data_IF_046824912437
#
_entry.id   IF_046824912437
#
_cell.length_a   1.000
_cell.length_b   1.000
_cell.length_c   1.000
_cell.angle_alpha   90.00
_cell.angle_beta   90.00
_cell.angle_gamma   90.00
#
_symmetry.space_group_name_H-M   'P 1'
#
loop_
_entity.id
_entity.type
_entity.pdbx_description
1 polymer ?
#
# COMPACT_ATOMS: atom_id res chain seq x y z
N UNK A 1 -7.76 14.53 0.91
CA UNK A 1 -8.19 15.36 -0.33
C UNK A 1 -6.88 14.57 -1.25
N UNK A 2 -6.48 13.91 -2.07
CA UNK A 2 -5.49 14.05 -2.89
C UNK A 2 -6.02 14.02 -4.18
N UNK A 3 -4.91 15.32 -4.98
CA UNK A 3 -5.43 15.46 -6.16
C UNK A 3 -5.38 15.37 -7.29
N UNK A 4 -5.58 16.13 -8.50
CA UNK A 4 -6.31 15.58 -9.93
C UNK A 4 -5.10 14.37 -10.48
N UNK A 5 -5.77 13.96 -11.11
CA UNK A 5 -4.84 12.44 -12.10
C UNK A 5 -3.89 13.67 -13.04
N UNK A 6 -2.13 13.00 -13.08
CA UNK A 6 -1.50 13.65 -13.43
C UNK A 6 -0.54 14.36 -13.05
N UNK A 7 -0.90 14.54 -11.63
CA UNK A 7 -0.26 15.77 -10.64
C UNK A 7 1.14 14.90 -10.35
N UNK A 8 2.58 15.06 -10.96
CA UNK A 8 3.78 14.75 -10.76
C UNK A 8 5.07 15.16 -9.84
N UNK A 9 3.90 16.23 -9.05
CA UNK A 9 4.65 16.62 -8.17
C UNK A 9 5.29 15.58 -7.11
N UNK A 10 6.64 15.53 -6.96
CA UNK A 10 7.43 14.89 -6.08
C UNK A 10 7.01 14.77 -4.30
N UNK A 11 7.41 16.01 -4.20
CA UNK A 11 6.54 17.04 -2.68
C UNK A 11 5.49 16.00 -2.55
N UNK A 12 4.98 16.31 -3.61
CA UNK A 12 3.01 15.50 -2.82
C UNK A 12 2.88 14.55 -2.79
N UNK A 13 3.25 13.32 -3.84
CA UNK A 13 3.65 11.96 -3.91
C UNK A 13 4.12 11.27 -2.45
N UNK A 14 5.50 12.20 -2.07
CA UNK A 14 5.76 11.40 -1.04
C UNK A 14 4.85 12.05 0.23
N UNK A 15 4.34 13.27 0.27
CA UNK A 15 3.24 13.58 1.40
C UNK A 15 1.91 12.58 1.73
N UNK A 16 1.97 12.34 0.37
CA UNK A 16 0.62 11.46 0.84
C UNK A 16 0.70 9.73 1.09
N UNK A 17 1.79 9.67 0.99
CA UNK A 17 2.38 8.28 1.50
C UNK A 17 2.43 8.62 2.90
N UNK A 18 3.16 9.74 3.33
CA UNK A 18 2.87 9.52 4.86
C UNK A 18 1.65 9.83 5.76
N UNK A 19 0.70 10.47 4.85
CA UNK A 19 -0.93 10.49 5.16
C UNK A 19 -1.36 9.28 5.54
N UNK A 20 -0.87 8.44 4.12
CA UNK A 20 -1.20 7.04 4.44
C UNK A 20 -1.03 6.49 5.56
N UNK A 21 0.03 6.31 5.69
CA UNK A 21 0.75 5.51 7.29
C UNK A 21 0.01 5.58 8.40
N UNK A 22 0.12 7.56 8.46
CA UNK A 22 -0.69 8.33 9.98
C UNK A 22 -2.11 7.78 9.59
N UNK A 23 -2.96 7.23 8.41
CA UNK A 23 -4.58 6.74 8.56
C UNK A 23 -4.30 5.52 9.03
N UNK A 24 -3.32 4.96 8.88
CA UNK A 24 -3.30 3.05 9.14
C UNK A 24 -2.92 3.00 10.58
N UNK A 25 -1.62 3.60 11.05
CA UNK A 25 -1.65 3.70 12.03
C UNK A 25 -2.98 4.33 13.14
N UNK A 26 -3.59 5.28 12.41
CA UNK A 26 -4.59 5.44 13.21
C UNK A 26 -5.79 4.83 13.15
N UNK A 27 -6.04 3.99 12.18
CA UNK A 27 -7.03 2.19 12.59
C UNK A 27 -6.68 1.91 13.11
N UNK A 28 -5.06 1.60 13.07
CA UNK A 28 -4.88 0.38 13.88
C UNK A 28 -4.84 0.68 15.74
N UNK A 29 -4.87 1.45 15.68
CA UNK A 29 -4.79 2.08 17.36
C UNK A 29 -6.50 2.32 17.41
N UNK A 30 -7.45 2.50 16.65
CA UNK A 30 -8.90 2.43 16.97
C UNK A 30 -9.15 1.19 17.37
N UNK A 31 -8.88 0.01 16.26
CA UNK A 31 -9.13 -1.52 16.31
C UNK A 31 -8.30 -1.99 18.00
N UNK A 32 -7.19 -1.12 18.16
CA UNK A 32 -6.20 -1.87 19.46
C UNK A 32 -7.32 -1.26 20.48
N UNK A 33 -8.16 0.40 20.55
CA UNK A 33 -8.89 0.94 21.70
C UNK A 33 -10.10 -0.08 22.08
N UNK A 34 -10.90 -0.52 20.81
CA UNK A 34 -11.98 -1.18 20.55
C UNK A 34 -12.39 -2.34 20.88
N UNK A 35 -11.06 -3.42 20.35
CA UNK A 35 -11.06 -4.80 20.51
C UNK A 35 -10.44 -4.88 21.91
N UNK A 36 -10.42 -5.70 22.55
CA UNK A 36 -10.48 -5.73 24.25
C UNK A 36 -9.34 -7.11 23.87
N UNK A 37 -8.60 -7.86 23.10
CA UNK A 37 -8.26 -9.04 22.30
C UNK A 37 -7.18 -8.09 21.34
N UNK A 38 -7.53 -6.59 21.20
CA UNK A 38 -6.40 -6.13 19.83
C UNK A 38 -5.02 -5.72 20.67
N UNK A 39 -4.02 -5.88 20.47
CA UNK A 39 -2.64 -5.66 20.83
C UNK A 39 -1.72 -5.75 20.16
N UNK A 40 -0.37 -4.48 20.81
CA UNK A 40 0.72 -4.53 19.32
C UNK A 40 1.08 -6.10 19.46
N UNK A 41 1.42 -6.68 20.58
CA UNK A 41 1.37 -8.29 20.13
C UNK A 41 0.81 -9.20 19.08
N UNK A 42 -0.88 -9.15 18.84
CA UNK A 42 -1.36 -9.41 18.11
C UNK A 42 -0.83 -8.47 16.41
N UNK A 43 -0.98 -7.59 16.31
CA UNK A 43 -0.21 -6.70 15.19
C UNK A 43 1.22 -6.47 14.77
N UNK A 44 1.85 -7.48 15.84
CA UNK A 44 3.78 -7.86 15.39
C UNK A 44 3.55 -9.51 14.73
N UNK A 45 2.25 -9.99 14.52
CA UNK A 45 1.91 -11.42 13.51
C UNK A 45 1.09 -10.54 12.50
N UNK A 46 0.62 -9.92 11.95
CA UNK A 46 0.12 -8.91 10.93
C UNK A 46 1.01 -8.41 10.11
N UNK A 47 1.00 -8.15 8.74
CA UNK A 47 1.29 -7.50 7.62
C UNK A 47 -0.12 -6.61 7.40
N UNK A 48 0.72 -5.49 7.09
CA UNK A 48 -1.17 -4.27 6.62
C UNK A 48 -0.27 -3.81 5.41
N UNK A 49 -1.36 -3.74 4.37
CA UNK A 49 -0.95 -3.61 2.87
C UNK A 49 -1.94 -2.58 2.80
N UNK A 50 -1.53 -1.35 1.88
CA UNK A 50 -2.30 -0.83 1.52
C UNK A 50 -1.72 -0.33 0.04
N UNK A 51 -2.96 -0.18 -0.54
CA UNK A 51 -2.67 0.40 -2.41
C UNK A 51 -2.88 1.77 -2.72
N UNK A 52 -2.19 2.44 -3.46
CA UNK A 52 -1.91 3.78 -3.69
C UNK A 52 -1.95 4.02 -5.12
N UNK A 53 -2.83 4.67 -5.41
CA UNK A 53 -2.89 5.41 -6.73
C UNK A 53 -1.76 6.78 -6.90
N UNK A 54 -0.70 6.82 -7.15
CA UNK A 54 0.04 7.93 -7.70
C UNK A 54 0.55 8.39 -8.79
N UNK A 55 -0.41 9.37 -9.62
CA UNK A 55 0.03 9.82 -11.18
C UNK A 55 -0.68 8.54 -11.68
N UNK A 56 -0.20 8.25 -13.14
CA UNK A 56 -0.31 7.31 -13.66
C UNK A 56 -0.17 5.71 -13.13
N UNK A 57 0.47 5.62 -11.82
CA UNK A 57 0.94 4.54 -11.33
C UNK A 57 0.32 3.96 -9.98
N UNK A 58 -0.16 2.77 -10.10
CA UNK A 58 -0.35 1.87 -8.54
C UNK A 58 0.86 1.49 -7.67
N UNK A 59 0.59 1.65 -6.51
CA UNK A 59 1.88 1.41 -5.49
C UNK A 59 1.58 0.37 -4.35
N UNK A 60 1.74 -0.79 -4.45
CA UNK A 60 1.70 -1.28 -2.83
C UNK A 60 2.75 -1.42 -1.81
N UNK A 61 2.10 -0.84 -0.56
CA UNK A 61 2.44 -0.55 0.34
C UNK A 61 2.80 -1.76 1.28
N UNK A 62 3.43 -1.89 2.37
CA UNK A 62 3.59 -3.00 3.43
C UNK A 62 4.02 -1.65 5.12
N UNK A 63 3.01 -2.39 5.73
CA UNK A 63 3.38 -1.98 7.01
C UNK A 63 3.04 -3.14 8.15
N UNK A 64 4.81 -3.26 8.99
CA UNK A 64 4.85 -4.35 9.61
C UNK A 64 5.23 -3.65 11.57
N UNK A 65 4.87 -4.25 12.25
CA UNK A 65 5.22 -3.58 13.78
C UNK A 65 6.08 -4.93 14.41
N UNK A 66 7.34 -4.48 14.21
CA UNK A 66 8.84 -5.30 15.20
C UNK A 66 9.37 -4.97 15.94
N UNK A 67 9.54 -5.47 16.92
CA UNK A 67 10.64 -4.74 17.95
C UNK A 67 10.54 -3.00 18.49
N UNK A 68 9.11 -2.92 18.52
CA UNK A 68 8.41 -1.95 19.20
C UNK A 68 8.55 -0.43 17.92
N UNK A 69 9.11 -0.94 16.88
CA UNK A 69 8.57 0.30 15.81
C UNK A 69 8.29 -0.30 14.74
N UNK A 70 7.51 0.48 13.78
CA UNK A 70 7.17 0.10 12.45
C UNK A 70 7.64 0.31 11.66
N UNK A 71 8.19 -0.65 10.83
CA UNK A 71 8.60 -0.57 9.53
C UNK A 71 7.68 -0.59 8.14
N UNK A 72 8.45 0.05 7.19
CA UNK A 72 7.29 1.01 6.16
C UNK A 72 8.05 1.15 4.81
N UNK A 73 7.41 0.46 3.87
CA UNK A 73 8.06 0.09 2.95
C UNK A 73 7.03 -0.23 1.33
N UNK A 74 8.01 0.31 0.42
CA UNK A 74 7.06 0.00 -1.29
C UNK A 74 7.29 -1.53 -1.33
N UNK A 75 6.13 -2.30 -1.86
CA UNK A 75 6.37 -3.88 -2.07
C UNK A 75 6.35 -4.01 -3.60
N UNK A 76 5.61 -3.56 -4.35
CA UNK A 76 5.23 -3.30 -5.77
C UNK A 76 5.09 -1.84 -6.32
N UNK A 77 5.40 -1.93 -7.52
CA UNK A 77 4.22 -0.83 -8.63
C UNK A 77 4.10 -1.14 -9.66
N UNK A 78 3.01 -0.64 -10.02
CA UNK A 78 2.41 -1.11 -11.58
C UNK A 78 2.20 0.41 -12.31
N UNK A 79 2.77 0.99 -13.49
CA UNK A 79 2.45 1.58 -14.22
C UNK A 79 1.40 1.20 -15.01
N UNK A 80 -0.20 2.26 -15.20
CA UNK A 80 -0.79 2.18 -15.48
C UNK A 80 -0.87 2.77 -17.15
N UNK A 81 -1.46 1.64 -18.15
CA UNK A 81 -1.43 1.71 -19.55
C UNK A 81 -2.60 1.83 -19.91
N UNK A 82 -3.28 3.03 -20.21
CA UNK A 82 -4.64 3.06 -20.37
C UNK A 82 -4.69 3.07 -22.22
N UNK A 83 -4.09 2.72 -22.81
CA UNK A 83 -3.70 2.74 -23.67
C UNK A 83 -4.02 1.24 -24.54
N UNK A 84 -5.00 1.32 -25.81
CA UNK A 84 -4.99 -0.35 -25.90
C UNK A 84 -3.99 -0.84 -26.47
N UNK A 85 -3.10 0.23 -27.29
CA UNK A 85 -1.61 -0.59 -28.02
C UNK A 85 -0.64 -0.93 -26.97
N UNK A 86 -1.08 -0.35 -25.90
CA UNK A 86 -0.02 -0.87 -24.66
C UNK A 86 -0.24 -1.98 -24.09
N UNK A 87 -1.76 -2.79 -24.52
CA UNK A 87 -1.95 -3.80 -23.84
C UNK A 87 -0.92 -5.36 -23.63
N UNK A 88 0.33 -5.82 -24.93
CA UNK A 88 0.81 -6.70 -24.46
C UNK A 88 2.12 -6.49 -23.75
N UNK A 89 2.35 -5.10 -23.60
CA UNK A 89 3.36 -4.83 -21.86
C UNK A 89 2.47 -4.54 -20.59
N UNK A 90 1.25 -4.10 -20.86
CA UNK A 90 0.59 -4.15 -19.75
C UNK A 90 0.32 -5.03 -18.92
N UNK A 91 -0.55 -6.11 -19.57
CA UNK A 91 -1.15 -7.39 -19.12
C UNK A 91 0.15 -8.30 -17.91
N UNK A 92 1.24 -8.45 -18.92
CA UNK A 92 2.00 -8.92 -18.13
C UNK A 92 2.55 -8.33 -16.47
N UNK A 93 2.74 -7.23 -16.58
CA UNK A 93 2.94 -6.11 -15.72
C UNK A 93 1.95 -6.41 -14.74
N UNK A 94 1.04 -5.82 -15.08
CA UNK A 94 -0.19 -6.30 -14.03
C UNK A 94 -0.84 -7.65 -13.54
N UNK A 95 -0.33 -8.71 -14.45
CA UNK A 95 -0.35 -9.91 -13.62
C UNK A 95 0.50 -10.11 -12.59
N UNK A 96 2.03 -9.82 -12.85
CA UNK A 96 3.18 -9.78 -12.26
C UNK A 96 2.73 -9.21 -10.46
N UNK A 97 2.33 -7.58 -10.52
CA UNK A 97 2.01 -7.02 -9.43
C UNK A 97 0.82 -7.92 -8.56
N UNK A 98 -0.53 -8.02 -9.50
CA UNK A 98 -1.23 -8.86 -8.78
C UNK A 98 -0.94 -10.33 -8.04
N UNK A 99 0.34 -10.97 -8.40
CA UNK A 99 0.51 -12.09 -8.05
C UNK A 99 1.74 -11.71 -6.89
N UNK A 100 2.23 -10.83 -6.88
CA UNK A 100 3.07 -10.46 -6.15
C UNK A 100 2.36 -9.96 -4.67
N UNK A 101 0.93 -9.31 -5.39
CA UNK A 101 0.04 -9.16 -3.81
C UNK A 101 -0.56 -9.96 -3.43
N UNK A 102 -1.16 -11.36 -4.29
CA UNK A 102 -1.51 -12.39 -3.64
C UNK A 102 -0.45 -13.35 -3.12
N UNK A 103 1.13 -13.13 -3.37
CA UNK A 103 2.05 -14.37 -2.82
C UNK A 103 2.40 -13.32 -1.75
N UNK A 104 2.43 -12.28 -1.34
CA UNK A 104 2.73 -11.45 -0.06
C UNK A 104 1.68 -11.42 1.49
N UNK A 105 0.43 -11.10 0.63
CA UNK A 105 -1.48 -11.95 1.49
C UNK A 105 -1.23 -12.86 1.51
N UNK A 106 -0.43 -14.40 1.03
CA UNK A 106 -0.90 -15.59 1.50
C UNK A 106 -2.06 -16.02 0.91
N UNK A 107 -2.63 -15.17 0.36
CA UNK A 107 -4.10 -15.42 -0.41
C UNK A 107 -4.27 -16.55 -1.21
N UNK A 108 -4.97 -17.93 -1.27
CA UNK A 108 -4.92 -19.29 -1.41
C UNK A 108 -5.93 -18.78 -3.09
#
# INVERSE_FOLDING_TARGET
MSGQFGNSDQTKIKFDHHKAMFGLLAMMKIVAGEYQYASLQHFSKCKFFFLHGAGDGLQLWSLVYQEVVFDFWQEATLTILPKFEDVDTFLPELVKFFWSVKVDMNID
#
